data_IF_543123738217
#
_entry.id   IF_543123738217
#
_cell.length_a   1.000
_cell.length_b   1.000
_cell.length_c   1.000
_cell.angle_alpha   90.00
_cell.angle_beta   90.00
_cell.angle_gamma   90.00
#
_symmetry.space_group_name_H-M   'P 1'
#
loop_
_entity.id
_entity.type
_entity.pdbx_description
1 polymer ?
2 non-polymer ?
3 water ?
#
# COMPACT_ATOMS: atom_id res chain seq x y z
N UNK A 3 0.54 -7.16 3.94
CA UNK A 3 0.51 -7.14 2.49
C UNK A 3 1.67 -7.91 1.89
N UNK A 4 1.60 -8.16 0.58
CA UNK A 4 2.64 -8.92 -0.09
C UNK A 4 3.62 -7.98 -0.76
N UNK A 5 4.12 -7.04 0.00
CA UNK A 5 5.34 -6.38 -0.33
C UNK A 5 6.14 -6.33 0.97
N UNK A 6 7.43 -6.06 0.85
CA UNK A 6 8.30 -5.96 2.01
C UNK A 6 8.73 -4.52 2.29
N UNK A 7 8.89 -4.27 3.59
CA UNK A 7 9.48 -3.04 4.10
C UNK A 7 10.92 -3.35 4.55
N UNK A 8 11.91 -2.64 3.98
CA UNK A 8 13.29 -2.92 4.40
C UNK A 8 13.73 -4.30 3.97
N UNK A 9 14.24 -5.08 4.91
CA UNK A 9 14.62 -6.46 4.60
C UNK A 9 13.50 -7.45 4.86
N UNK A 10 12.32 -6.98 5.24
CA UNK A 10 11.21 -7.89 5.55
C UNK A 10 11.41 -8.75 6.78
N UNK A 11 12.00 -8.20 7.87
CA UNK A 11 12.25 -9.06 9.02
C UNK A 11 10.96 -9.38 9.75
N UNK A 12 9.86 -8.68 9.47
CA UNK A 12 8.58 -9.01 10.04
C UNK A 12 7.56 -9.40 8.97
N UNK A 13 8.02 -9.68 7.73
CA UNK A 13 7.13 -10.08 6.65
C UNK A 13 6.32 -11.30 7.07
N UNK A 14 5.00 -11.20 6.92
CA UNK A 14 4.05 -12.25 7.27
C UNK A 14 3.02 -12.48 6.18
N UNK A 15 3.42 -12.28 4.93
CA UNK A 15 2.53 -12.44 3.80
C UNK A 15 2.50 -13.89 3.27
N UNK A 16 1.97 -14.04 2.05
CA UNK A 16 1.65 -15.37 1.50
C UNK A 16 2.40 -15.78 0.23
N UNK A 17 3.44 -15.06 -0.19
CA UNK A 17 4.24 -15.47 -1.32
C UNK A 17 4.94 -16.77 -0.97
N UNK A 18 4.93 -17.72 -1.91
CA UNK A 18 5.41 -19.07 -1.65
C UNK A 18 6.15 -19.65 -2.85
N UNK A 19 6.77 -18.80 -3.66
CA UNK A 19 7.59 -19.17 -4.80
C UNK A 19 8.86 -18.33 -4.83
N UNK A 20 9.98 -18.97 -5.13
CA UNK A 20 11.26 -18.32 -5.07
C UNK A 20 11.49 -17.37 -6.26
N UNK A 21 12.62 -16.65 -6.22
CA UNK A 21 12.96 -15.70 -7.30
C UNK A 21 13.04 -16.40 -8.65
N UNK A 22 13.52 -17.66 -8.70
CA UNK A 22 13.64 -18.42 -9.95
C UNK A 22 12.42 -19.26 -10.27
N UNK A 23 11.32 -19.09 -9.54
CA UNK A 23 10.07 -19.73 -9.84
C UNK A 23 9.84 -21.07 -9.19
N UNK A 24 10.59 -21.41 -8.12
CA UNK A 24 10.46 -22.73 -7.51
C UNK A 24 9.48 -22.64 -6.37
N UNK A 25 8.53 -23.59 -6.30
CA UNK A 25 7.58 -23.65 -5.19
C UNK A 25 8.31 -23.97 -3.90
N UNK A 26 8.06 -23.17 -2.87
CA UNK A 26 8.68 -23.39 -1.57
C UNK A 26 8.23 -24.69 -0.92
N UNK A 27 9.18 -25.28 -0.16
CA UNK A 27 8.95 -26.43 0.72
C UNK A 27 8.29 -25.95 2.01
N UNK A 28 7.34 -26.68 2.59
CA UNK A 28 6.79 -26.28 3.91
C UNK A 28 7.86 -26.26 4.99
N UNK A 29 7.78 -25.30 5.87
CA UNK A 29 8.67 -25.23 7.04
C UNK A 29 8.56 -26.45 7.95
N UNK A 30 7.38 -27.01 8.09
CA UNK A 30 7.22 -28.21 8.89
C UNK A 30 7.83 -29.45 8.26
N UNK A 31 8.22 -29.41 6.96
CA UNK A 31 8.69 -30.58 6.22
C UNK A 31 10.21 -30.62 6.20
N UNK A 32 10.72 -31.87 6.19
CA UNK A 32 12.14 -32.21 5.95
C UNK A 32 12.40 -32.68 4.54
N UNK A 33 11.43 -32.51 3.65
CA UNK A 33 11.47 -33.09 2.32
C UNK A 33 11.23 -32.03 1.25
N UNK A 34 12.15 -31.88 0.24
CA UNK A 34 13.42 -32.61 0.14
C UNK A 34 14.49 -32.30 1.16
N UNK A 35 14.41 -31.14 1.79
CA UNK A 35 15.55 -30.61 2.55
C UNK A 35 15.35 -30.69 4.05
N UNK A 36 16.28 -31.36 4.71
CA UNK A 36 16.28 -31.46 6.14
C UNK A 36 16.87 -30.22 6.76
N UNK A 37 16.25 -29.68 7.78
CA UNK A 37 16.67 -28.39 8.33
C UNK A 37 16.23 -28.18 9.78
N UNK A 38 16.78 -27.12 10.39
CA UNK A 38 16.52 -26.83 11.80
C UNK A 38 15.59 -25.64 12.06
N UNK A 39 14.92 -25.12 11.04
CA UNK A 39 14.00 -24.01 11.22
C UNK A 39 12.64 -24.58 11.57
N UNK A 40 12.58 -25.21 12.72
CA UNK A 40 11.38 -25.90 13.16
C UNK A 40 10.38 -24.89 13.68
N UNK A 41 9.15 -24.88 13.16
CA UNK A 41 8.23 -23.79 13.53
C UNK A 41 8.00 -23.66 15.03
N UNK A 42 8.05 -24.77 15.77
CA UNK A 42 7.82 -24.73 17.20
C UNK A 42 8.98 -24.04 17.92
N UNK A 43 10.18 -24.10 17.34
CA UNK A 43 11.35 -23.50 17.95
C UNK A 43 11.57 -22.06 17.52
N UNK A 44 10.84 -21.59 16.52
CA UNK A 44 11.01 -20.24 15.98
C UNK A 44 9.70 -19.46 16.03
N UNK A 45 8.88 -19.66 17.06
CA UNK A 45 7.63 -18.92 17.10
C UNK A 45 7.91 -17.42 17.30
N UNK A 46 6.96 -16.61 16.88
CA UNK A 46 7.21 -15.21 16.65
C UNK A 46 7.78 -14.91 15.29
N UNK A 47 8.45 -15.90 14.66
CA UNK A 47 8.94 -15.79 13.28
C UNK A 47 7.96 -16.34 12.25
N UNK A 48 6.82 -16.87 12.70
CA UNK A 48 5.68 -17.17 11.86
C UNK A 48 6.10 -18.02 10.67
N UNK A 49 6.68 -19.17 10.98
CA UNK A 49 7.09 -20.12 9.94
C UNK A 49 5.89 -20.99 9.60
N UNK A 50 5.00 -20.42 8.82
CA UNK A 50 3.68 -20.96 8.49
C UNK A 50 3.68 -21.50 7.06
N UNK A 51 2.97 -22.62 6.84
CA UNK A 51 2.77 -23.19 5.52
C UNK A 51 4.14 -23.26 4.82
N UNK A 52 4.24 -22.85 3.57
CA UNK A 52 5.48 -22.75 2.80
C UNK A 52 5.71 -21.30 2.38
N UNK A 53 5.42 -20.36 3.26
CA UNK A 53 5.52 -18.96 2.90
C UNK A 53 6.96 -18.47 3.05
N UNK A 54 7.36 -17.55 2.16
CA UNK A 54 8.68 -16.95 2.25
C UNK A 54 8.78 -16.17 3.54
N UNK A 55 9.90 -16.37 4.28
CA UNK A 55 10.12 -15.69 5.54
C UNK A 55 11.59 -15.30 5.71
N UNK A 56 11.83 -14.34 6.61
CA UNK A 56 13.19 -13.91 6.91
C UNK A 56 13.41 -14.05 8.43
N UNK A 57 13.45 -15.29 8.92
CA UNK A 57 13.49 -15.49 10.37
C UNK A 57 14.72 -14.91 11.03
N UNK A 58 15.84 -14.78 10.33
CA UNK A 58 17.05 -14.20 10.92
C UNK A 58 17.33 -12.76 10.49
N UNK A 59 16.47 -12.14 9.70
CA UNK A 59 16.62 -10.72 9.40
C UNK A 59 17.73 -10.34 8.46
N UNK A 60 18.01 -11.18 7.48
CA UNK A 60 19.15 -11.10 6.60
C UNK A 60 18.92 -10.22 5.37
N UNK A 61 20.04 -9.79 4.80
CA UNK A 61 20.02 -8.83 3.70
C UNK A 61 19.27 -9.36 2.47
N UNK A 62 19.24 -10.67 2.27
CA UNK A 62 18.60 -11.16 1.07
C UNK A 62 17.09 -10.94 1.02
N UNK A 63 16.47 -10.64 2.15
CA UNK A 63 15.03 -10.62 2.24
C UNK A 63 14.45 -12.01 2.47
N UNK A 64 13.13 -12.12 2.52
CA UNK A 64 12.49 -13.44 2.75
C UNK A 64 12.92 -14.47 1.72
N UNK A 65 12.95 -15.72 2.20
CA UNK A 65 13.46 -16.87 1.46
C UNK A 65 12.67 -18.11 1.93
N UNK A 66 12.89 -19.24 1.24
CA UNK A 66 12.32 -20.51 1.69
C UNK A 66 13.25 -21.65 1.27
N UNK A 67 13.18 -22.77 1.99
CA UNK A 67 13.68 -24.01 1.39
C UNK A 67 12.82 -24.36 0.19
N UNK A 68 13.42 -24.96 -0.85
CA UNK A 68 12.66 -25.14 -2.09
C UNK A 68 12.26 -26.61 -2.34
N UNK A 69 11.18 -26.79 -3.11
CA UNK A 69 10.69 -28.12 -3.42
C UNK A 69 11.55 -28.84 -4.44
N UNK A 70 12.50 -28.16 -4.99
CA UNK A 70 13.47 -28.79 -5.92
C UNK A 70 14.62 -29.44 -5.16
N UNK A 71 14.81 -30.78 -5.27
CA UNK A 71 15.92 -31.40 -4.52
C UNK A 71 17.28 -30.85 -4.85
N UNK A 72 17.47 -30.27 -6.02
CA UNK A 72 18.76 -29.71 -6.42
C UNK A 72 19.03 -28.32 -5.86
N UNK A 73 18.02 -27.63 -5.30
CA UNK A 73 18.19 -26.26 -4.78
C UNK A 73 17.70 -26.22 -3.33
N UNK A 74 18.62 -26.18 -2.38
CA UNK A 74 18.23 -26.27 -0.97
C UNK A 74 17.36 -25.09 -0.55
N UNK A 75 17.80 -23.87 -0.85
CA UNK A 75 17.05 -22.67 -0.51
C UNK A 75 17.27 -21.56 -1.54
N UNK A 76 16.36 -20.59 -1.54
CA UNK A 76 16.51 -19.48 -2.47
C UNK A 76 15.71 -18.29 -1.94
N UNK A 77 16.25 -17.07 -2.15
CA UNK A 77 15.47 -15.88 -1.82
C UNK A 77 14.24 -15.84 -2.74
N UNK A 78 13.19 -15.24 -2.24
CA UNK A 78 11.97 -14.91 -2.95
C UNK A 78 12.10 -13.55 -3.62
N UNK A 79 11.21 -13.30 -4.58
CA UNK A 79 11.29 -12.04 -5.36
C UNK A 79 10.11 -11.15 -4.96
N UNK A 80 10.22 -10.50 -3.81
CA UNK A 80 9.05 -9.79 -3.32
C UNK A 80 9.31 -8.31 -3.48
N UNK A 81 8.45 -7.61 -4.19
CA UNK A 81 8.65 -6.16 -4.35
C UNK A 81 8.69 -5.43 -3.02
N UNK A 82 9.53 -4.38 -3.01
CA UNK A 82 9.55 -3.45 -1.90
C UNK A 82 8.30 -2.59 -1.95
N UNK A 83 7.67 -2.38 -0.80
CA UNK A 83 6.45 -1.56 -0.78
C UNK A 83 6.82 -0.15 -1.25
N UNK A 84 5.99 0.42 -2.12
CA UNK A 84 6.19 1.77 -2.63
C UNK A 84 4.86 2.50 -2.58
N UNK A 85 4.91 3.80 -2.27
CA UNK A 85 3.71 4.61 -2.11
C UNK A 85 3.14 4.94 -3.48
N UNK A 86 1.84 4.68 -3.67
CA UNK A 86 1.15 4.96 -4.90
C UNK A 86 -0.10 5.76 -4.54
N UNK A 87 -0.57 6.59 -5.47
CA UNK A 87 -1.74 7.44 -5.22
C UNK A 87 -3.00 6.58 -5.18
N UNK A 88 -3.65 6.52 -4.02
CA UNK A 88 -4.88 5.75 -3.99
C UNK A 88 -5.70 6.11 -2.74
N UNK A 89 -6.99 5.74 -2.78
CA UNK A 89 -7.80 5.92 -1.58
C UNK A 89 -8.34 4.58 -1.10
N UNK A 90 -8.63 4.54 0.19
CA UNK A 90 -9.32 3.42 0.82
C UNK A 90 -10.72 3.91 1.17
N UNK A 91 -11.73 3.18 0.74
CA UNK A 91 -13.10 3.58 1.00
C UNK A 91 -13.47 4.92 0.39
N UNK A 92 -13.85 5.89 1.24
CA UNK A 92 -14.18 7.22 0.74
C UNK A 92 -13.03 8.23 0.85
N UNK A 93 -11.83 7.79 1.21
CA UNK A 93 -10.71 8.74 1.20
C UNK A 93 -10.69 9.76 2.29
N UNK A 94 -11.31 9.46 3.42
CA UNK A 94 -11.26 10.38 4.55
C UNK A 94 -9.80 10.63 4.93
N UNK A 95 -8.92 9.65 4.74
CA UNK A 95 -7.53 9.76 5.14
C UNK A 95 -6.62 10.20 4.00
N UNK A 96 -7.16 10.56 2.85
CA UNK A 96 -6.31 10.77 1.67
C UNK A 96 -5.49 12.05 1.88
N UNK A 97 -4.16 11.90 1.70
CA UNK A 97 -3.23 13.01 1.82
C UNK A 97 -2.25 13.03 0.67
N UNK A 98 -2.68 12.58 -0.51
CA UNK A 98 -1.86 12.52 -1.71
C UNK A 98 -1.83 13.90 -2.41
N UNK A 99 -1.27 13.93 -3.63
CA UNK A 99 -1.09 15.21 -4.32
C UNK A 99 -1.82 15.31 -5.64
N UNK A 100 -2.86 14.48 -5.88
CA UNK A 100 -3.70 14.69 -7.03
C UNK A 100 -4.42 16.03 -6.88
N UNK A 101 -4.44 16.84 -7.96
CA UNK A 101 -4.91 18.23 -7.95
C UNK A 101 -5.78 18.57 -9.16
N UNK A 102 -6.40 17.54 -9.75
CA UNK A 102 -7.24 17.66 -10.94
C UNK A 102 -8.52 16.89 -10.67
N UNK A 103 -9.63 17.46 -11.09
CA UNK A 103 -10.92 16.82 -10.83
C UNK A 103 -11.23 15.68 -11.81
N UNK A 104 -12.35 15.00 -11.61
CA UNK A 104 -12.69 13.89 -12.50
C UNK A 104 -12.96 14.36 -13.94
N UNK A 105 -13.34 15.62 -14.15
CA UNK A 105 -13.50 16.13 -15.53
C UNK A 105 -12.28 16.92 -15.99
N UNK A 106 -11.18 16.80 -15.27
CA UNK A 106 -9.90 17.29 -15.73
C UNK A 106 -9.61 18.75 -15.42
N UNK A 107 -10.33 19.33 -14.49
CA UNK A 107 -10.17 20.74 -14.19
C UNK A 107 -9.11 20.90 -13.10
N UNK A 108 -8.17 21.85 -13.27
CA UNK A 108 -7.23 22.10 -12.19
C UNK A 108 -7.98 22.58 -10.94
N UNK A 109 -7.65 22.01 -9.76
CA UNK A 109 -8.28 22.47 -8.53
C UNK A 109 -7.84 23.92 -8.20
N UNK A 110 -8.72 24.61 -7.52
CA UNK A 110 -8.47 25.88 -6.87
C UNK A 110 -7.72 25.65 -5.55
N UNK A 111 -6.75 26.51 -5.16
CA UNK A 111 -6.13 26.40 -3.84
C UNK A 111 -7.14 26.58 -2.72
N UNK A 112 -7.03 25.74 -1.69
CA UNK A 112 -7.85 25.90 -0.47
C UNK A 112 -7.71 27.26 0.18
N UNK A 113 -6.51 27.85 0.09
CA UNK A 113 -6.30 29.16 0.68
C UNK A 113 -6.94 30.29 -0.09
N UNK A 114 -7.46 30.03 -1.31
CA UNK A 114 -7.96 31.03 -2.21
C UNK A 114 -9.48 31.12 -2.14
N UNK A 115 -9.96 32.33 -2.38
CA UNK A 115 -11.38 32.58 -2.63
C UNK A 115 -11.74 32.79 -4.10
N UNK A 116 -10.84 32.48 -5.04
CA UNK A 116 -10.99 32.84 -6.44
C UNK A 116 -10.79 31.59 -7.28
N UNK A 117 -11.76 31.20 -8.14
CA UNK A 117 -13.01 31.93 -8.38
C UNK A 117 -14.05 31.75 -7.29
N UNK A 118 -13.95 30.69 -6.47
CA UNK A 118 -15.02 30.34 -5.56
C UNK A 118 -14.69 30.69 -4.13
N UNK A 119 -15.54 31.54 -3.54
CA UNK A 119 -15.37 31.86 -2.12
C UNK A 119 -15.98 30.73 -1.27
N UNK A 120 -15.38 30.44 -0.13
CA UNK A 120 -15.70 29.26 0.65
C UNK A 120 -15.16 29.41 2.06
N UNK A 121 -15.60 28.49 2.92
CA UNK A 121 -15.21 28.51 4.33
C UNK A 121 -14.28 27.36 4.72
N UNK A 122 -13.74 26.61 3.76
CA UNK A 122 -12.76 25.57 4.05
C UNK A 122 -11.34 26.14 4.14
N UNK A 123 -11.16 27.05 5.12
CA UNK A 123 -9.86 27.67 5.30
C UNK A 123 -8.88 26.70 5.96
N UNK A 124 -7.65 26.58 5.46
CA UNK A 124 -6.72 25.63 6.04
C UNK A 124 -6.54 25.84 7.52
N UNK A 125 -6.55 27.09 7.99
CA UNK A 125 -6.34 27.35 9.42
C UNK A 125 -7.48 26.86 10.28
N UNK A 126 -8.66 26.68 9.70
CA UNK A 126 -9.80 26.18 10.46
C UNK A 126 -9.93 24.67 10.38
N UNK A 127 -9.15 24.01 9.55
CA UNK A 127 -9.23 22.56 9.38
C UNK A 127 -7.87 21.95 9.65
N UNK A 128 -7.24 22.38 10.75
CA UNK A 128 -5.96 21.80 11.09
C UNK A 128 -6.13 20.31 11.30
N UNK A 129 -5.16 19.53 10.84
CA UNK A 129 -5.25 18.09 10.87
C UNK A 129 -5.75 17.45 9.58
N UNK A 130 -6.43 18.22 8.74
CA UNK A 130 -7.03 17.70 7.52
C UNK A 130 -6.19 17.99 6.28
N UNK A 131 -5.03 18.63 6.44
CA UNK A 131 -4.04 18.78 5.39
C UNK A 131 -4.64 19.41 4.14
N UNK A 132 -5.37 20.51 4.31
CA UNK A 132 -5.86 21.34 3.20
C UNK A 132 -4.69 22.17 2.65
N UNK A 133 -3.82 21.50 1.92
CA UNK A 133 -2.59 22.02 1.40
C UNK A 133 -2.72 22.28 -0.09
N UNK A 134 -2.07 23.35 -0.56
CA UNK A 134 -2.00 23.64 -1.97
C UNK A 134 -3.39 23.54 -2.57
N UNK A 135 -3.54 22.91 -3.72
CA UNK A 135 -4.82 22.65 -4.38
C UNK A 135 -5.11 21.16 -4.47
N UNK A 136 -4.75 20.37 -3.44
CA UNK A 136 -4.83 18.91 -3.53
C UNK A 136 -6.25 18.44 -3.18
N UNK A 137 -6.73 17.46 -3.92
CA UNK A 137 -8.03 16.87 -3.64
C UNK A 137 -8.02 16.35 -2.18
N UNK A 138 -9.10 16.61 -1.44
CA UNK A 138 -9.20 16.25 -0.02
C UNK A 138 -10.68 15.94 0.28
N UNK A 139 -10.92 15.21 1.38
CA UNK A 139 -12.29 14.95 1.86
C UNK A 139 -12.35 15.34 3.34
N UNK A 140 -12.36 16.65 3.61
CA UNK A 140 -12.16 17.14 5.01
C UNK A 140 -13.31 16.87 5.96
N UNK A 141 -14.49 16.53 5.48
CA UNK A 141 -15.59 16.14 6.37
C UNK A 141 -15.97 14.69 6.22
N UNK A 142 -15.16 13.87 5.54
CA UNK A 142 -15.43 12.46 5.38
C UNK A 142 -16.78 12.19 4.73
N UNK A 143 -17.03 12.85 3.60
CA UNK A 143 -18.29 12.68 2.89
C UNK A 143 -18.24 11.48 1.93
N UNK A 144 -19.42 10.93 1.62
CA UNK A 144 -19.46 9.92 0.58
C UNK A 144 -19.15 10.62 -0.74
N UNK A 145 -18.63 9.87 -1.69
CA UNK A 145 -18.17 10.49 -2.93
C UNK A 145 -16.68 10.75 -2.98
N UNK A 146 -16.04 11.01 -1.84
CA UNK A 146 -14.60 10.97 -1.79
C UNK A 146 -13.97 12.37 -1.95
N UNK A 147 -12.63 12.37 -2.10
CA UNK A 147 -11.89 13.63 -2.19
C UNK A 147 -12.41 14.45 -3.38
N UNK A 148 -12.36 15.75 -3.16
CA UNK A 148 -12.91 16.75 -4.06
C UNK A 148 -12.08 18.03 -3.91
N UNK A 149 -12.36 19.02 -4.76
CA UNK A 149 -11.77 20.34 -4.58
C UNK A 149 -12.72 21.38 -5.18
N UNK A 150 -12.59 22.65 -4.76
CA UNK A 150 -13.15 23.73 -5.53
C UNK A 150 -12.36 23.78 -6.83
N UNK A 151 -12.99 24.14 -7.95
CA UNK A 151 -12.30 24.09 -9.25
C UNK A 151 -11.90 25.49 -9.74
N UNK A 152 -10.89 25.53 -10.63
CA UNK A 152 -10.44 26.78 -11.22
C UNK A 152 -11.37 27.32 -12.29
N UNK A 153 -12.37 26.56 -12.73
CA UNK A 153 -13.34 26.97 -13.72
C UNK A 153 -14.46 27.72 -13.00
N UNK A 154 -14.69 29.00 -13.30
CA UNK A 154 -15.73 29.77 -12.58
C UNK A 154 -17.12 29.17 -12.71
N UNK A 155 -17.37 28.34 -13.70
CA UNK A 155 -18.70 27.78 -13.86
C UNK A 155 -18.88 26.43 -13.14
N UNK A 156 -17.84 25.92 -12.49
CA UNK A 156 -17.89 24.62 -11.77
C UNK A 156 -17.35 24.86 -10.37
N UNK A 157 -18.26 25.06 -9.41
CA UNK A 157 -17.80 25.44 -8.07
C UNK A 157 -16.88 24.39 -7.48
N UNK A 158 -17.30 23.11 -7.53
CA UNK A 158 -16.55 22.02 -6.92
C UNK A 158 -16.84 20.75 -7.72
N UNK A 159 -15.90 19.79 -7.64
CA UNK A 159 -16.08 18.50 -8.30
C UNK A 159 -15.23 17.45 -7.59
N UNK A 160 -15.75 16.22 -7.52
CA UNK A 160 -14.99 15.14 -6.97
C UNK A 160 -13.79 14.88 -7.87
N UNK A 161 -12.71 14.34 -7.29
CA UNK A 161 -11.55 13.84 -7.98
C UNK A 161 -11.68 12.31 -8.09
N UNK A 162 -11.13 11.77 -9.14
CA UNK A 162 -11.15 10.32 -9.37
C UNK A 162 -9.79 9.72 -9.07
N UNK A 163 -9.64 9.23 -7.85
CA UNK A 163 -8.39 8.62 -7.37
C UNK A 163 -8.67 7.13 -7.21
N UNK A 164 -7.81 6.27 -7.72
CA UNK A 164 -8.08 4.81 -7.64
C UNK A 164 -8.16 4.27 -6.23
N UNK A 165 -8.98 3.25 -6.06
CA UNK A 165 -9.03 2.55 -4.79
C UNK A 165 -7.71 1.82 -4.59
N UNK A 166 -7.17 1.87 -3.36
CA UNK A 166 -5.95 1.13 -3.09
C UNK A 166 -6.15 -0.36 -3.35
N UNK A 167 -7.39 -0.88 -3.21
CA UNK A 167 -7.61 -2.31 -3.52
C UNK A 167 -7.31 -2.69 -4.98
N UNK A 168 -7.26 -1.71 -5.86
CA UNK A 168 -6.92 -1.98 -7.25
C UNK A 168 -5.42 -2.17 -7.45
N UNK A 169 -4.57 -1.50 -6.65
CA UNK A 169 -3.11 -1.55 -6.84
C UNK A 169 -2.31 -2.27 -5.74
N UNK A 170 -2.94 -2.65 -4.63
CA UNK A 170 -2.13 -3.12 -3.51
C UNK A 170 -1.66 -4.59 -3.69
N UNK A 171 -0.75 -5.03 -2.82
CA UNK A 171 -0.26 -6.40 -2.90
C UNK A 171 -1.07 -7.24 -1.92
N UNK A 172 -2.16 -7.83 -2.41
CA UNK A 172 -3.10 -8.54 -1.58
C UNK A 172 -2.57 -9.85 -1.02
N UNK A 173 -2.98 -10.19 0.22
CA UNK A 173 -2.96 -11.58 0.69
C UNK A 173 -3.75 -12.45 -0.28
N UNK A 174 -3.18 -13.59 -0.69
CA UNK A 174 -3.91 -14.44 -1.60
C UNK A 174 -5.11 -15.07 -0.91
N UNK A 175 -6.05 -15.55 -1.73
CA UNK A 175 -7.19 -16.33 -1.22
C UNK A 175 -6.69 -17.76 -0.99
N UNK A 176 -6.26 -18.01 0.26
CA UNK A 176 -5.71 -19.31 0.60
C UNK A 176 -6.60 -20.05 1.60
#
# INVERSE_FOLDING_TARGET
AIRNCIIGKGRSYKGTVSITKSGIKCQPWSSMIPHEHSFLPSSYRGKDLQENYCRNPRGEEGGPWCFTSNPEVRYEVCDIPQCSEVECIIGKGRSYKGTVSITKSGIKCQPWSSMIPHEHSFLPSSYRGKDLQENYCRNPRGEEGGPWCFTSNPEVRYEVCDIPQCSEVEHHHHHH
#
